data_IF_696074055300
#
_entry.id   IF_696074055300
#
_cell.length_a   1.000
_cell.length_b   1.000
_cell.length_c   1.000
_cell.angle_alpha   90.00
_cell.angle_beta   90.00
_cell.angle_gamma   90.00
#
_symmetry.space_group_name_H-M   'P 1'
#
loop_
_entity.id
_entity.type
_entity.pdbx_description
1 polymer ?
#
# COMPACT_ATOMS: atom_id res chain seq x y z
N UNK A 1 -5.77 1.98 -0.49
CA UNK A 1 -4.00 2.22 -0.07
C UNK A 1 -4.49 0.47 0.94
N UNK A 2 -3.28 -0.12 1.21
CA UNK A 2 -3.15 -1.19 1.52
C UNK A 2 -4.09 -1.89 3.36
N UNK A 3 -4.42 0.32 4.04
CA UNK A 3 -5.08 0.25 5.20
C UNK A 3 -6.50 -0.07 4.65
N UNK A 4 -7.17 -0.47 3.20
CA UNK A 4 -8.28 -0.93 3.12
C UNK A 4 -8.14 -2.87 3.68
N UNK A 5 -7.09 -2.82 3.94
CA UNK A 5 -7.16 -4.21 3.76
C UNK A 5 -6.12 -4.98 5.50
N UNK A 6 -5.73 -3.88 6.00
CA UNK A 6 -4.11 -3.99 7.28
C UNK A 6 -4.98 -2.72 8.06
N UNK A 7 -4.56 -2.89 9.80
CA UNK A 7 -5.30 -1.97 10.37
C UNK A 7 -3.86 -1.18 11.51
N UNK A 8 -4.46 0.14 11.24
CA UNK A 8 -3.42 0.90 12.52
C UNK A 8 -4.55 1.28 13.47
N UNK A 9 -3.67 0.77 14.82
CA UNK A 9 -4.41 1.74 16.41
C UNK A 9 -4.67 2.75 16.29
N UNK A 10 -6.12 3.21 16.67
CA UNK A 10 -6.16 4.61 16.98
C UNK A 10 -6.81 5.48 15.45
N UNK A 11 -6.26 4.39 14.44
CA UNK A 11 -7.06 5.20 13.06
C UNK A 11 -8.16 5.04 12.71
N UNK A 12 -9.32 4.47 13.58
CA UNK A 12 -10.60 3.49 13.52
C UNK A 12 -11.51 4.16 11.91
N UNK A 13 -11.62 5.94 12.00
CA UNK A 13 -12.27 6.77 10.85
C UNK A 13 -11.71 6.46 9.68
N UNK A 14 -10.24 6.42 9.72
CA UNK A 14 -9.47 6.26 8.20
C UNK A 14 -9.46 4.69 7.84
N UNK A 15 -9.17 3.98 8.72
CA UNK A 15 -9.10 2.23 8.14
C UNK A 15 -10.55 2.06 7.92
N UNK A 16 -11.86 2.25 8.75
CA UNK A 16 -13.30 1.98 8.38
C UNK A 16 -13.26 2.70 6.88
N UNK A 17 -13.30 4.10 6.29
CA UNK A 17 -13.32 4.91 5.27
C UNK A 17 -12.79 3.79 4.12
N UNK A 18 -11.06 3.11 4.18
CA UNK A 18 -10.43 2.93 3.13
C UNK A 18 -10.99 1.03 3.10
N UNK A 19 -11.63 0.86 3.95
CA UNK A 19 -12.08 -0.82 4.01
C UNK A 19 -13.49 -0.73 3.12
N UNK A 20 -14.09 0.46 3.34
CA UNK A 20 -15.61 0.73 2.53
C UNK A 20 -15.42 1.46 1.38
N UNK A 21 -14.47 1.62 0.87
CA UNK A 21 -14.01 1.69 -0.58
C UNK A 21 -14.29 0.51 -1.23
N UNK A 22 -13.96 -0.77 -0.93
CA UNK A 22 -13.53 -2.00 -1.03
C UNK A 22 -14.92 -2.32 -1.85
N UNK A 23 -15.55 -2.48 -0.56
CA UNK A 23 -17.24 -2.79 -0.11
C UNK A 23 -18.00 -1.83 -1.97
N UNK A 24 -17.54 -0.78 -1.75
CA UNK A 24 -18.49 0.14 -2.65
C UNK A 24 -17.80 -0.48 -3.96
N UNK A 25 -16.49 -0.82 -3.93
CA UNK A 25 -16.18 -0.94 -5.62
C UNK A 25 -17.07 -2.29 -6.43
N UNK A 26 -17.06 -3.27 -5.31
CA UNK A 26 -17.52 -4.51 -5.45
C UNK A 26 -19.32 -4.41 -5.75
N UNK A 27 -19.82 -3.32 -4.87
CA UNK A 27 -20.99 -2.62 -5.28
C UNK A 27 -21.55 -2.48 -6.80
N UNK A 28 -20.56 -1.49 -6.54
CA UNK A 28 -20.77 -1.07 -8.38
C UNK A 28 -20.36 -1.39 -9.70
N UNK A 29 -19.47 -2.59 -9.18
CA UNK A 29 -19.16 -3.44 -10.31
C UNK A 29 -20.52 -4.45 -10.40
N UNK A 30 -21.00 -4.97 -9.54
CA UNK A 30 -22.77 -5.50 -10.02
C UNK A 30 -23.26 -4.27 -10.24
N UNK A 31 -23.90 -3.44 -10.12
CA UNK A 31 -24.64 -2.18 -10.51
C UNK A 31 -24.34 -1.52 -11.68
N UNK A 32 -23.22 -1.81 -12.26
CA UNK A 32 -22.88 -0.77 -13.74
C UNK A 32 -22.01 -1.80 -14.56
N UNK A 33 -22.06 -3.06 -14.27
CA UNK A 33 -21.73 -4.22 -15.09
C UNK A 33 -22.63 -4.35 -15.96
N UNK A 34 -23.96 -4.25 -16.15
CA UNK A 34 -25.03 -4.83 -17.08
C UNK A 34 -24.32 -3.53 -18.36
N UNK A 35 -23.91 -2.53 -18.35
CA UNK A 35 -23.76 -1.24 -18.42
C UNK A 35 -22.26 -2.00 -19.86
N UNK A 36 -21.76 -2.60 -19.45
CA UNK A 36 -20.54 -2.53 -19.45
C UNK A 36 -19.42 -1.97 -19.04
N UNK A 37 -19.45 -1.00 -17.97
CA UNK A 37 -18.53 -0.32 -16.90
C UNK A 37 -17.95 -1.72 -16.18
N UNK A 38 -16.60 -1.53 -15.83
CA UNK A 38 -16.19 -2.08 -15.08
C UNK A 38 -15.52 -1.48 -13.76
N UNK A 39 -15.25 -1.87 -12.76
CA UNK A 39 -14.93 -0.63 -11.27
C UNK A 39 -14.26 -1.53 -10.37
N UNK A 40 -13.03 -1.22 -9.97
CA UNK A 40 -11.81 -1.71 -9.39
C UNK A 40 -11.24 -1.12 -8.63
N UNK A 41 -10.86 -1.63 -7.28
CA UNK A 41 -9.45 -0.85 -6.34
C UNK A 41 -8.19 -1.18 -6.83
N UNK A 42 -7.82 -0.37 -6.10
CA UNK A 42 -6.38 -0.35 -5.92
C UNK A 42 -5.75 -0.01 -4.68
N UNK A 43 -5.14 -1.04 -3.82
CA UNK A 43 -4.28 -0.57 -2.57
C UNK A 43 -2.77 -0.44 -2.75
N UNK A 44 -2.36 0.62 -2.59
CA UNK A 44 -0.97 0.79 -2.44
C UNK A 44 -0.69 0.44 -1.40
N UNK A 45 0.85 0.41 -1.19
CA UNK A 45 1.36 0.15 0.10
C UNK A 45 2.20 1.72 -0.01
N UNK A 46 3.40 2.24 0.19
CA UNK A 46 3.83 3.73 0.78
C UNK A 46 4.62 3.96 -0.76
N UNK A 47 3.75 5.45 -1.19
CA UNK A 47 4.37 5.35 -2.65
C UNK A 47 5.44 6.82 -2.44
N UNK A 48 6.03 6.75 -2.95
CA UNK A 48 7.20 7.98 -2.97
C UNK A 48 6.39 9.44 -3.57
N UNK A 49 5.75 10.52 -3.01
CA UNK A 49 5.02 11.47 -3.23
C UNK A 49 5.90 12.55 -3.01
N UNK A 50 5.48 13.51 -3.64
CA UNK A 50 6.28 15.11 -2.92
C UNK A 50 6.09 15.08 -1.37
N UNK A 51 4.87 14.77 -0.91
CA UNK A 51 4.59 14.99 0.09
C UNK A 51 5.35 13.82 0.91
N UNK A 52 5.73 12.77 0.94
CA UNK A 52 6.66 11.76 1.12
C UNK A 52 7.79 12.03 1.57
N UNK A 53 8.17 12.54 0.06
CA UNK A 53 9.52 13.59 0.11
C UNK A 53 10.14 14.20 1.40
N UNK A 54 8.83 15.62 1.42
CA UNK A 54 9.20 16.41 2.36
C UNK A 54 9.23 15.53 3.78
N UNK A 55 8.61 14.73 3.96
CA UNK A 55 8.57 14.08 4.94
C UNK A 55 9.95 13.18 5.99
N UNK A 56 10.34 12.93 4.68
CA UNK A 56 11.59 11.73 5.05
C UNK A 56 13.02 12.65 4.33
N UNK A 57 12.95 14.03 4.07
CA UNK A 57 13.63 15.05 4.27
C UNK A 57 13.67 15.27 5.47
N UNK A 58 12.85 15.82 6.02
CA UNK A 58 12.93 15.81 7.90
C UNK A 58 13.30 14.55 8.85
N UNK A 59 13.39 13.47 8.30
CA UNK A 59 13.80 12.66 8.60
C UNK A 59 14.59 11.37 7.97
N UNK A 60 15.68 11.72 7.34
CA UNK A 60 16.06 11.09 6.23
C UNK A 60 16.56 9.12 6.83
N UNK A 61 16.96 9.59 8.19
CA UNK A 61 16.66 7.61 9.03
C UNK A 61 16.12 7.16 8.62
N UNK A 62 14.76 7.58 8.79
CA UNK A 62 13.63 6.83 8.62
C UNK A 62 13.37 6.18 7.09
N UNK A 63 13.58 6.48 6.28
CA UNK A 63 13.34 6.10 4.62
C UNK A 63 14.26 4.82 4.51
N UNK A 64 15.72 4.69 5.13
CA UNK A 64 15.74 3.06 5.08
C UNK A 64 14.80 1.96 5.54
N UNK A 65 14.64 2.71 7.14
CA UNK A 65 13.64 1.28 7.83
C UNK A 65 12.46 1.06 6.92
N UNK A 66 11.75 1.97 6.05
CA UNK A 66 10.32 1.70 5.29
C UNK A 66 11.14 0.89 4.24
N UNK A 67 11.62 1.25 3.26
CA UNK A 67 12.45 0.01 2.81
C UNK A 67 12.62 -1.41 2.83
N UNK A 68 13.02 -1.71 4.38
CA UNK A 68 13.24 -3.09 5.04
C UNK A 68 11.72 -3.71 5.05
N UNK A 69 10.72 -3.01 5.06
CA UNK A 69 9.15 -3.23 5.10
C UNK A 69 9.20 -4.31 4.10
N UNK A 70 9.10 -4.15 2.73
CA UNK A 70 8.69 -4.41 1.35
C UNK A 70 9.89 -5.60 1.31
N UNK A 71 9.69 -7.00 0.53
CA UNK A 71 10.23 -7.54 -0.10
C UNK A 71 10.94 -7.44 -1.31
N UNK A 72 10.25 -6.17 -2.11
CA UNK A 72 10.81 -5.37 -2.93
C UNK A 72 12.61 -4.63 -2.63
N UNK A 73 12.45 -4.02 -1.38
CA UNK A 73 13.38 -3.13 -1.14
C UNK A 73 13.53 -2.08 -1.25
N UNK A 74 12.40 -1.11 -1.46
CA UNK A 74 12.26 -0.39 -1.91
C UNK A 74 10.46 0.48 -1.19
N UNK A 75 10.36 1.56 -1.57
CA UNK A 75 9.18 1.93 -1.23
C UNK A 75 8.83 2.24 -3.02
N UNK A 76 7.47 2.26 -3.34
CA UNK A 76 6.85 2.40 -4.57
C UNK A 76 7.04 3.73 -5.04
N UNK A 77 7.05 3.98 -6.31
CA UNK A 77 7.07 5.23 -7.02
C UNK A 77 5.36 5.51 -7.70
N UNK A 78 5.33 6.21 -8.69
CA UNK A 78 4.13 7.09 -9.00
C UNK A 78 3.67 5.57 -10.07
N UNK A 79 4.89 5.72 -10.91
CA UNK A 79 4.57 4.55 -12.00
C UNK A 79 4.26 3.22 -12.05
N UNK A 80 4.15 3.07 -10.76
CA UNK A 80 4.29 1.02 -10.28
C UNK A 80 2.49 1.48 -10.40
N UNK A 81 1.65 2.77 -9.79
CA UNK A 81 0.45 2.98 -9.25
C UNK A 81 -0.59 3.23 -10.87
N UNK A 82 0.70 3.91 -11.48
CA UNK A 82 0.35 4.32 -13.17
C UNK A 82 0.27 3.25 -13.71
N UNK A 83 0.49 2.43 -13.62
CA UNK A 83 1.40 0.57 -14.73
C UNK A 83 0.12 0.12 -14.20
N UNK A 84 -0.40 -0.17 -13.17
CA UNK A 84 -1.50 -0.69 -12.79
C UNK A 84 -2.51 -0.03 -13.30
N UNK A 85 -3.17 0.93 -13.06
CA UNK A 85 -4.21 2.09 -13.38
C UNK A 85 -4.53 1.56 -14.81
N UNK A 86 -3.46 1.66 -15.76
CA UNK A 86 -3.25 1.63 -17.02
C UNK A 86 -3.86 0.14 -17.86
N UNK A 87 -3.45 -0.86 -16.88
CA UNK A 87 -3.63 -1.96 -17.43
C UNK A 87 -5.48 -2.28 -17.01
N UNK A 88 -5.09 -1.83 -15.81
CA UNK A 88 -7.27 -1.94 -15.33
C UNK A 88 -7.76 -1.17 -16.40
N UNK A 89 -7.24 -0.26 -16.50
CA UNK A 89 -8.39 0.40 -18.04
C UNK A 89 -8.14 0.10 -19.16
N UNK A 90 -7.40 -1.06 -19.56
CA UNK A 90 -6.81 -1.25 -20.64
C UNK A 90 -8.05 -2.63 -21.44
N UNK A 91 -8.10 -2.90 -22.59
CA UNK A 91 -8.51 -4.23 -22.87
C UNK A 91 -8.78 -5.98 -22.21
N UNK A 92 -6.73 -5.97 -21.69
CA UNK A 92 -6.35 -6.79 -21.44
C UNK A 92 -6.96 -6.88 -20.07
N UNK A 93 -7.55 -6.08 -19.17
CA UNK A 93 -8.66 -6.23 -18.34
C UNK A 93 -10.04 -6.21 -18.24
N UNK A 94 -10.28 -6.38 -19.38
CA UNK A 94 -11.72 -6.05 -19.80
C UNK A 94 -12.76 -7.52 -18.73
N UNK A 95 -12.15 -9.17 -18.64
CA UNK A 95 -12.73 -9.28 -17.87
C UNK A 95 -12.81 -9.29 -16.53
N UNK A 96 -12.14 -8.32 -16.12
CA UNK A 96 -11.72 -8.09 -14.30
C UNK A 96 -12.58 -6.78 -14.01
N UNK A 97 -13.57 -6.97 -12.52
CA UNK A 97 -14.28 -6.15 -12.53
C UNK A 97 -14.37 -6.44 -10.78
N UNK A 98 -14.44 -5.43 -9.95
CA UNK A 98 -15.03 -5.90 -8.35
C UNK A 98 -13.56 -6.15 -7.73
N UNK A 99 -12.70 -5.93 -8.44
CA UNK A 99 -11.39 -6.52 -8.13
C UNK A 99 -10.39 -5.13 -7.60
N UNK A 100 -9.94 -5.61 -6.26
CA UNK A 100 -9.43 -5.15 -5.42
C UNK A 100 -7.84 -5.80 -5.00
N UNK A 101 -7.05 -5.04 -6.27
CA UNK A 101 -5.17 -5.13 -6.61
C UNK A 101 -4.45 -4.57 -5.92
N UNK A 102 -3.71 -5.03 -5.24
CA UNK A 102 -2.45 -4.36 -4.19
C UNK A 102 -1.89 -4.49 -4.85
N UNK A 103 -0.72 -3.04 -5.09
CA UNK A 103 0.31 -2.63 -5.24
C UNK A 103 0.68 -1.66 -4.68
N UNK A 104 2.12 -3.15 -3.53
CA UNK A 104 2.44 -2.80 -2.64
C UNK A 104 3.72 -3.09 -2.15
N UNK A 105 4.76 -3.74 -3.32
CA UNK A 105 5.86 -4.26 -3.18
C UNK A 105 5.82 -5.87 -2.63
N UNK A 106 4.69 -6.05 -2.00
CA UNK A 106 4.66 -7.48 -1.36
C UNK A 106 4.49 -7.20 0.39
N UNK A 107 4.11 -5.74 0.57
CA UNK A 107 4.24 -5.56 1.79
C UNK A 107 2.90 -6.27 2.92
N UNK A 108 2.13 -6.60 1.79
CA UNK A 108 0.75 -7.45 3.01
C UNK A 108 1.07 -8.87 3.05
N UNK A 109 1.91 -9.61 2.14
CA UNK A 109 2.20 -11.32 2.51
C UNK A 109 2.98 -11.53 2.73
N UNK A 110 3.28 -11.34 3.74
CA UNK A 110 5.12 -11.48 4.57
C UNK A 110 4.41 -12.19 6.04
N UNK A 111 4.82 -13.41 6.71
CA UNK A 111 4.14 -13.80 8.02
C UNK A 111 5.27 -12.40 8.60
N UNK A 112 4.60 -12.37 10.05
CA UNK A 112 4.91 -10.78 10.81
C UNK A 112 6.16 -11.48 11.42
N UNK A 113 6.37 -12.75 12.10
CA UNK A 113 7.27 -13.08 12.92
C UNK A 113 8.24 -13.03 12.16
N UNK A 114 8.24 -13.03 10.88
CA UNK A 114 9.95 -13.06 10.29
C UNK A 114 10.01 -11.44 9.72
N UNK A 115 8.70 -10.76 9.38
CA UNK A 115 9.36 -9.38 9.09
C UNK A 115 9.80 -8.71 10.18
N UNK A 116 8.95 -8.84 11.27
CA UNK A 116 9.35 -8.08 12.90
C UNK A 116 11.11 -8.32 13.46
N UNK A 117 11.21 -9.92 13.04
CA UNK A 117 13.04 -10.63 13.84
C UNK A 117 13.51 -9.46 12.14
N UNK A 118 13.57 -9.52 11.31
CA UNK A 118 13.90 -8.70 10.14
C UNK A 118 14.45 -7.27 10.62
N UNK A 119 13.31 -6.55 10.84
CA UNK A 119 13.14 -5.47 11.16
C UNK A 119 14.07 -5.10 12.41
N UNK A 120 14.09 -5.93 13.60
CA UNK A 120 15.25 -5.65 14.23
C UNK A 120 16.39 -6.23 14.78
N UNK A 121 16.79 -6.64 13.26
CA UNK A 121 18.13 -7.04 13.03
C UNK A 121 18.46 -6.09 12.59
N UNK A 122 18.01 -5.37 11.69
CA UNK A 122 18.03 -4.42 11.03
C UNK A 122 18.47 -3.03 11.36
N UNK A 123 17.39 -2.91 12.51
CA UNK A 123 17.60 -1.41 13.84
C UNK A 123 19.07 -2.22 14.06
N UNK A 124 19.01 -3.10 15.22
CA UNK A 124 20.47 -3.68 15.59
C UNK A 124 21.59 -3.16 14.82
N UNK A 125 21.49 -3.47 14.03
CA UNK A 125 23.13 -3.46 12.92
C UNK A 125 23.04 -2.04 12.45
N UNK A 126 22.32 -0.97 12.27
CA UNK A 126 22.41 -0.06 12.00
C UNK A 126 22.20 0.68 12.97
N UNK A 127 23.62 1.62 13.60
CA UNK A 127 24.40 2.23 14.71
C UNK A 127 23.49 3.69 14.47
N UNK A 128 22.83 3.80 13.34
CA UNK A 128 22.71 5.63 13.28
C UNK A 128 20.97 5.09 13.53
N UNK A 129 20.07 4.37 13.56
CA UNK A 129 18.69 4.37 13.68
C UNK A 129 18.40 4.76 14.69
N UNK A 130 17.72 5.48 15.16
CA UNK A 130 17.00 6.00 16.17
C UNK A 130 15.49 5.82 16.28
N UNK A 131 14.54 4.69 16.82
CA UNK A 131 13.25 4.83 16.88
C UNK A 131 12.44 6.29 17.22
N UNK A 132 11.73 6.71 16.40
CA UNK A 132 10.99 7.89 16.92
C UNK A 132 10.57 7.18 18.45
N UNK A 133 10.53 8.81 19.05
CA UNK A 133 9.65 8.12 20.96
C UNK A 133 8.24 8.36 20.38
N UNK A 134 7.72 8.62 19.23
CA UNK A 134 6.21 7.88 18.92
C UNK A 134 6.12 7.57 17.70
N UNK A 135 5.15 6.12 17.74
CA UNK A 135 4.43 5.72 16.16
C UNK A 135 3.69 5.79 16.73
#
# INVERSE_FOLDING_TARGET
SVHGLLMVEGKLAYEGAKSAVIGITRQMACDFGPMGIRVNAICPGHIMTERMHERWERNPSLFPFFEQQYPLRRVGQTEDIANGVAFLCSDQASFITGHTLVIDGGLTIQLQEDLSLRLAQFYRDSEAMKLPDEV
#
